data_IF_340524849358
#
_entry.id   IF_340524849358
#
_cell.length_a   1.000
_cell.length_b   1.000
_cell.length_c   1.000
_cell.angle_alpha   90.00
_cell.angle_beta   90.00
_cell.angle_gamma   90.00
#
_symmetry.space_group_name_H-M   'P 1'
#
loop_
_entity.id
_entity.type
_entity.pdbx_description
1 polymer ?
#
# COMPACT_ATOMS: atom_id res chain seq x y z
N UNK A 1 53.41 -49.68 -19.11
CA UNK A 1 54.29 -49.09 -18.06
C UNK A 1 53.54 -48.39 -17.30
N UNK A 2 53.23 -48.31 -15.97
CA UNK A 2 52.82 -48.12 -15.03
C UNK A 2 53.28 -46.80 -14.04
N UNK A 3 52.38 -45.46 -14.55
CA UNK A 3 53.07 -44.72 -13.24
C UNK A 3 51.86 -44.24 -12.11
N UNK A 4 52.19 -44.93 -11.07
CA UNK A 4 51.79 -44.48 -9.78
C UNK A 4 52.21 -42.86 -9.35
N UNK A 5 51.26 -42.05 -9.07
CA UNK A 5 51.56 -41.29 -7.81
C UNK A 5 50.43 -40.31 -7.03
N UNK A 6 50.24 -40.98 -5.81
CA UNK A 6 49.63 -40.08 -4.83
C UNK A 6 48.57 -39.44 -4.55
N UNK A 7 47.42 -40.06 -3.40
CA UNK A 7 46.56 -39.19 -2.74
C UNK A 7 47.18 -37.89 -2.14
N UNK A 8 46.30 -37.13 -1.82
CA UNK A 8 46.05 -36.16 -1.26
C UNK A 8 44.73 -35.89 -0.52
N UNK A 9 44.15 -36.59 0.88
CA UNK A 9 42.99 -36.20 1.15
C UNK A 9 43.07 -34.29 1.87
N UNK A 10 42.12 -33.82 1.16
CA UNK A 10 42.07 -32.70 2.43
C UNK A 10 40.82 -32.52 2.25
N UNK A 11 40.16 -32.77 3.43
CA UNK A 11 38.64 -32.75 3.82
C UNK A 11 38.34 -30.61 4.33
N UNK A 12 37.72 -30.42 4.29
CA UNK A 12 37.19 -29.06 4.31
C UNK A 12 35.81 -28.54 4.03
N UNK A 13 35.25 -29.36 5.36
CA UNK A 13 33.90 -29.07 5.94
C UNK A 13 33.51 -27.17 5.22
N UNK A 14 32.96 -27.21 5.38
CA UNK A 14 31.95 -25.29 5.19
C UNK A 14 30.66 -24.94 4.68
N UNK A 15 29.76 -25.41 5.52
CA UNK A 15 28.66 -24.28 5.56
C UNK A 15 27.68 -23.75 4.01
N UNK A 16 27.18 -24.59 3.94
CA UNK A 16 24.88 -24.85 4.00
C UNK A 16 24.93 -23.21 3.34
N UNK A 17 24.93 -23.35 1.90
CA UNK A 17 24.46 -22.33 1.17
C UNK A 17 22.44 -21.62 1.84
N UNK A 18 22.56 -21.38 3.03
CA UNK A 18 21.51 -20.56 3.39
C UNK A 18 21.13 -18.81 2.57
N UNK A 19 21.35 -19.18 1.25
CA UNK A 19 21.28 -18.01 0.67
C UNK A 19 19.03 -17.42 0.77
N UNK A 20 18.84 -16.89 1.54
CA UNK A 20 18.18 -15.77 1.66
C UNK A 20 17.16 -16.37 0.49
N UNK A 21 15.71 -17.17 0.75
CA UNK A 21 14.97 -17.05 0.40
C UNK A 21 13.67 -15.35 1.38
N UNK A 22 14.78 -14.48 0.61
CA UNK A 22 14.43 -13.25 1.43
C UNK A 22 12.86 -13.38 0.32
N UNK A 23 12.06 -13.19 0.71
CA UNK A 23 10.76 -13.24 -0.09
C UNK A 23 10.80 -11.24 0.21
N UNK A 24 10.75 -10.57 -1.35
CA UNK A 24 11.23 -9.45 -1.37
C UNK A 24 9.53 -9.08 -0.46
N UNK A 25 9.78 -8.77 0.89
CA UNK A 25 8.15 -7.77 1.75
C UNK A 25 8.09 -6.97 0.57
N UNK A 26 6.69 -6.97 0.03
CA UNK A 26 6.53 -5.05 -0.41
C UNK A 26 5.83 -4.14 0.32
N UNK A 27 6.94 -3.34 0.39
CA UNK A 27 7.22 -2.39 1.75
C UNK A 27 5.97 -1.50 0.83
N UNK A 28 4.89 -1.09 1.52
CA UNK A 28 3.68 -0.11 1.13
C UNK A 28 4.64 1.26 1.25
N UNK A 29 4.87 1.99 -0.06
CA UNK A 29 5.24 3.58 0.51
C UNK A 29 4.08 4.13 0.68
N UNK A 30 4.13 5.36 1.38
CA UNK A 30 2.91 6.20 1.54
C UNK A 30 1.94 5.69 2.40
N UNK A 31 1.80 4.79 3.11
CA UNK A 31 1.25 3.96 3.84
C UNK A 31 1.91 2.88 4.64
N UNK A 32 1.26 2.73 5.78
CA UNK A 32 1.62 1.33 6.77
C UNK A 32 0.66 0.34 6.89
N UNK A 33 0.49 -1.11 6.93
CA UNK A 33 0.04 -2.21 7.63
C UNK A 33 -0.49 -2.67 8.51
N UNK A 34 -1.51 -2.37 9.55
CA UNK A 34 -1.99 -2.16 10.50
C UNK A 34 -2.01 -3.47 11.01
N UNK A 35 -1.84 -4.41 11.97
CA UNK A 35 -1.80 -5.68 12.83
C UNK A 35 -3.87 -6.32 12.57
N UNK A 36 -4.81 -6.98 12.95
CA UNK A 36 -5.77 -7.19 13.55
C UNK A 36 -5.79 -6.85 15.12
N UNK A 37 -7.12 -6.11 15.20
CA UNK A 37 -7.56 -5.35 16.19
C UNK A 37 -6.83 -4.10 16.02
N UNK A 38 -6.42 -3.07 15.85
CA UNK A 38 -6.26 -1.87 15.23
C UNK A 38 -7.16 -1.34 15.46
N UNK A 39 -6.99 0.30 16.44
CA UNK A 39 -8.35 1.00 16.92
C UNK A 39 -7.22 2.09 16.19
N UNK A 40 -8.36 2.86 15.42
CA UNK A 40 -8.07 4.20 15.28
C UNK A 40 -8.28 5.38 16.36
N UNK A 41 -7.84 6.73 16.58
CA UNK A 41 -8.12 7.42 17.62
C UNK A 41 -9.26 7.87 17.43
N UNK A 42 -9.60 8.41 16.74
CA UNK A 42 -10.75 8.61 15.65
C UNK A 42 -11.46 8.16 14.58
N UNK A 43 -12.44 7.97 14.26
CA UNK A 43 -12.78 7.67 13.27
C UNK A 43 -13.80 8.97 12.80
N UNK A 44 -13.55 9.82 11.53
CA UNK A 44 -14.32 10.58 11.33
C UNK A 44 -15.20 10.78 10.43
N UNK A 45 -14.97 9.42 9.41
CA UNK A 45 -16.34 9.20 8.50
C UNK A 45 -15.53 8.05 8.22
N UNK A 46 -17.06 6.87 8.49
CA UNK A 46 -17.11 5.56 7.69
C UNK A 46 -17.97 5.56 6.09
N UNK A 47 -17.63 4.86 5.70
CA UNK A 47 -17.67 4.60 3.89
C UNK A 47 -18.03 3.39 3.74
N UNK A 48 -19.46 2.87 2.93
CA UNK A 48 -19.99 1.64 2.13
C UNK A 48 -19.34 1.97 1.08
N UNK A 49 -18.60 0.95 0.27
CA UNK A 49 -18.00 0.82 -1.13
C UNK A 49 -18.87 0.29 -2.27
N UNK A 50 -18.77 0.99 -3.33
CA UNK A 50 -19.70 0.83 -4.34
C UNK A 50 -18.57 0.40 -5.86
N UNK A 51 -18.74 -0.60 -5.97
CA UNK A 51 -17.34 -0.45 -7.25
C UNK A 51 -16.52 -2.42 -7.15
N UNK A 52 -15.12 -2.04 -7.77
CA UNK A 52 -14.11 -3.16 -7.47
C UNK A 52 -13.45 -2.86 -6.50
N UNK A 53 -13.67 -3.55 -5.00
CA UNK A 53 -13.30 -3.75 -4.02
C UNK A 53 -13.24 -5.21 -3.42
N UNK A 54 -12.32 -5.51 -2.77
CA UNK A 54 -12.23 -6.24 -1.89
C UNK A 54 -13.55 -6.55 -0.98
N UNK A 55 -14.30 -8.34 -0.79
CA UNK A 55 -15.25 -8.52 0.17
C UNK A 55 -15.09 -8.16 1.35
N UNK A 56 -16.00 -7.71 1.99
CA UNK A 56 -15.93 -7.25 3.76
C UNK A 56 -15.00 -6.06 4.18
N UNK A 57 -13.87 -5.69 3.59
CA UNK A 57 -13.77 -4.52 3.57
C UNK A 57 -14.49 -3.47 4.03
N UNK A 58 -14.00 -2.41 4.96
CA UNK A 58 -14.87 -0.95 5.50
C UNK A 58 -13.47 0.20 5.05
N UNK A 59 -13.90 0.68 4.36
CA UNK A 59 -13.19 2.23 4.47
C UNK A 59 -13.70 3.53 5.74
N UNK A 60 -12.42 3.60 6.10
CA UNK A 60 -12.73 4.78 7.47
C UNK A 60 -11.88 6.25 6.97
N UNK A 61 -12.48 7.18 7.03
CA UNK A 61 -11.36 8.42 7.18
C UNK A 61 -11.16 8.64 8.40
N UNK A 62 -9.86 8.40 8.73
CA UNK A 62 -9.84 8.37 10.23
C UNK A 62 -8.60 9.22 10.89
N UNK A 63 -8.22 9.72 12.32
CA UNK A 63 -7.26 10.47 12.87
C UNK A 63 -6.51 9.40 13.61
N UNK A 64 -4.91 9.57 12.94
CA UNK A 64 -3.39 9.04 13.72
C UNK A 64 -2.91 10.07 14.45
N UNK A 65 -1.87 9.31 14.85
CA UNK A 65 -0.86 9.58 15.31
C UNK A 65 -0.09 11.46 14.39
N UNK A 66 -0.05 10.76 13.20
CA UNK A 66 0.62 11.77 12.25
C UNK A 66 -0.12 12.62 11.10
N UNK A 67 -1.32 12.28 11.77
CA UNK A 67 -2.25 13.40 10.78
C UNK A 67 -3.51 12.37 10.37
N UNK A 68 -4.58 12.56 9.09
CA UNK A 68 -5.60 12.07 8.96
C UNK A 68 -5.14 10.63 7.37
N UNK A 69 -5.25 10.21 7.68
CA UNK A 69 -5.33 8.58 6.87
C UNK A 69 -6.81 7.99 6.05
N UNK A 70 -6.57 7.43 5.08
CA UNK A 70 -7.91 6.42 5.20
C UNK A 70 -7.40 5.24 5.46
N UNK A 71 -8.30 4.60 6.00
CA UNK A 71 -7.99 3.14 6.76
C UNK A 71 -8.93 2.25 5.91
N UNK A 72 -8.39 1.35 5.21
CA UNK A 72 -9.18 0.44 4.16
C UNK A 72 -8.71 -0.84 4.99
N UNK A 73 -10.11 -1.23 6.07
CA UNK A 73 -10.08 -2.09 6.80
C UNK A 73 -10.90 -3.66 6.96
N UNK A 74 -9.94 -4.70 7.29
CA UNK A 74 -9.97 -5.95 6.99
C UNK A 74 -11.45 -6.12 8.05
N UNK A 75 -11.93 -7.68 7.81
CA UNK A 75 -13.26 -7.70 9.24
C UNK A 75 -12.31 -8.52 10.65
N UNK A 76 -11.52 -8.95 10.56
CA UNK A 76 -10.41 -9.15 11.27
C UNK A 76 -9.95 -7.43 12.18
N UNK A 77 -10.03 -6.52 12.12
CA UNK A 77 -9.42 -5.51 11.90
C UNK A 77 -8.20 -4.66 12.07
N UNK A 78 -7.29 -6.09 10.92
CA UNK A 78 -6.04 -5.36 10.40
C UNK A 78 -6.44 -4.60 8.79
N UNK A 79 -5.39 -4.56 8.47
CA UNK A 79 -5.46 -3.43 7.16
C UNK A 79 -4.50 -2.90 6.64
N UNK A 80 -5.06 -1.82 5.94
CA UNK A 80 -3.93 -0.92 4.94
C UNK A 80 -4.39 0.59 5.87
N UNK A 81 -3.36 1.40 6.05
CA UNK A 81 -3.60 2.59 6.08
C UNK A 81 -2.77 4.15 5.26
N UNK A 82 -3.67 4.32 4.16
CA UNK A 82 -2.77 5.20 3.37
C UNK A 82 -3.03 6.59 3.62
N UNK A 83 -1.34 7.28 4.54
CA UNK A 83 -1.19 8.49 4.60
C UNK A 83 -0.40 9.37 3.81
N UNK A 84 0.00 8.86 2.88
CA UNK A 84 0.23 10.36 1.88
C UNK A 84 -0.58 10.99 1.73
N UNK A 85 -0.65 12.61 1.92
CA UNK A 85 -1.90 13.55 1.91
C UNK A 85 -1.41 14.54 1.03
N UNK A 86 -2.18 15.05 0.38
CA UNK A 86 -2.23 16.41 -0.04
C UNK A 86 -3.81 17.09 -0.31
N UNK A 87 -3.92 18.27 -0.56
CA UNK A 87 -5.04 19.31 -0.96
C UNK A 87 -5.29 19.73 -2.51
N UNK A 88 -5.95 19.54 -3.19
CA UNK A 88 -6.56 20.50 -4.29
C UNK A 88 -8.19 20.35 -4.37
N UNK A 89 -8.46 21.02 -5.89
CA UNK A 89 -9.79 21.50 -5.52
C UNK A 89 -10.67 20.32 -5.39
N UNK A 90 -10.57 19.52 -5.79
CA UNK A 90 -11.61 17.67 -5.64
C UNK A 90 -11.19 17.43 -4.23
N UNK A 91 -10.41 18.18 -3.63
CA UNK A 91 -10.46 17.84 -2.14
C UNK A 91 -9.27 17.17 -1.52
N UNK A 92 -9.30 16.13 0.18
CA UNK A 92 -7.80 15.81 0.34
C UNK A 92 -8.03 14.53 -0.25
N UNK A 93 -6.33 14.45 -0.88
CA UNK A 93 -6.16 13.46 -1.22
C UNK A 93 -5.31 12.08 -0.44
N UNK A 94 -5.49 11.24 -0.48
CA UNK A 94 -4.66 10.08 0.22
C UNK A 94 -3.99 8.67 -0.58
N UNK A 95 -2.75 8.32 -0.36
CA UNK A 95 -2.39 7.63 -1.41
C UNK A 95 -1.38 6.74 -0.47
N UNK A 96 -1.09 5.88 -1.41
CA UNK A 96 -0.14 4.61 -0.97
C UNK A 96 0.15 3.46 -2.33
N UNK A 97 1.38 3.14 -1.97
CA UNK A 97 2.04 2.39 -3.24
C UNK A 97 3.14 1.21 -3.07
N UNK A 98 2.73 0.10 -3.48
CA UNK A 98 3.85 -1.17 -3.58
C UNK A 98 4.71 -0.60 -5.00
N UNK A 99 6.13 -0.22 -4.92
CA UNK A 99 6.95 -0.19 -6.11
C UNK A 99 6.73 -0.84 -7.35
N UNK A 100 6.67 -2.22 -6.92
CA UNK A 100 6.61 -3.32 -8.38
C UNK A 100 5.10 -3.53 -8.40
N UNK A 101 3.62 -2.82 -8.22
CA UNK A 101 2.59 -3.26 -7.96
C UNK A 101 1.80 -2.01 -8.59
N UNK A 102 0.66 -2.06 -7.61
CA UNK A 102 -0.25 -1.06 -7.76
C UNK A 102 -0.01 0.20 -6.95
N UNK A 103 -0.33 1.65 -7.49
CA UNK A 103 -0.73 2.53 -6.72
C UNK A 103 -1.96 2.86 -6.30
N UNK A 104 -2.26 3.10 -4.93
CA UNK A 104 -4.00 3.60 -4.47
C UNK A 104 -3.83 4.90 -4.36
N UNK A 105 -4.99 6.03 -5.34
CA UNK A 105 -5.37 6.86 -4.75
C UNK A 105 -6.73 7.02 -4.18
N UNK A 106 -7.09 7.90 -2.82
CA UNK A 106 -8.80 8.34 -2.67
C UNK A 106 -8.54 9.61 -2.82
N UNK A 107 -9.58 10.31 -3.16
CA UNK A 107 -10.29 11.74 -3.26
C UNK A 107 -11.36 11.67 -2.36
N UNK A 108 -11.08 12.28 -1.19
CA UNK A 108 -12.43 12.84 -0.05
C UNK A 108 -12.79 14.42 -0.25
N UNK A 109 -13.77 14.09 -0.98
CA UNK A 109 -14.55 15.91 -1.10
C UNK A 109 -14.41 16.28 0.76
N UNK A 110 -13.81 17.68 0.95
CA UNK A 110 -14.07 18.41 1.73
C UNK A 110 -15.54 18.63 2.34
N UNK A 111 -16.84 18.56 1.98
CA UNK A 111 -17.91 18.06 2.48
C UNK A 111 -17.70 16.65 2.37
N UNK A 112 -17.87 16.14 3.54
CA UNK A 112 -17.69 14.86 3.61
C UNK A 112 -18.90 14.52 4.12
N UNK A 113 -20.16 14.48 3.66
CA UNK A 113 -21.11 14.28 3.29
C UNK A 113 -21.47 13.40 1.61
N UNK A 114 -20.30 14.08 1.21
CA UNK A 114 -20.54 13.84 -0.24
C UNK A 114 -19.40 12.36 -0.61
N UNK A 115 -19.41 11.62 -1.80
CA UNK A 115 -19.13 10.59 -2.01
C UNK A 115 -17.39 10.94 -2.23
N UNK A 116 -16.73 9.84 -2.03
CA UNK A 116 -15.60 9.87 -2.28
C UNK A 116 -15.04 8.63 -3.06
N UNK A 117 -14.06 9.17 -3.67
CA UNK A 117 -13.49 8.16 -5.01
C UNK A 117 -12.22 7.38 -4.46
N UNK A 118 -12.52 6.23 -4.62
CA UNK A 118 -10.96 5.18 -4.93
C UNK A 118 -10.58 5.02 -6.47
N UNK A 119 -9.34 5.32 -6.79
CA UNK A 119 -8.22 4.76 -7.89
C UNK A 119 -7.60 3.79 -7.29
N UNK A 120 -7.66 2.48 -8.31
CA UNK A 120 -6.16 1.93 -8.29
C UNK A 120 -5.12 2.68 -9.64
N UNK A 121 -3.72 2.19 -9.55
CA UNK A 121 -3.14 2.63 -11.05
C UNK A 121 -2.33 1.28 -10.82
N UNK A 122 -2.57 0.21 -11.98
CA UNK A 122 -2.02 -0.93 -11.96
C UNK A 122 -0.22 -0.23 -12.22
N UNK A 123 0.75 -1.32 -12.19
CA UNK A 123 1.98 -1.52 -12.56
C UNK A 123 2.58 -0.96 -13.83
N UNK A 124 3.31 -0.29 -13.66
CA UNK A 124 3.76 0.87 -14.98
C UNK A 124 2.48 1.42 -16.08
N UNK A 125 1.06 1.83 -15.22
CA UNK A 125 0.56 2.89 -15.78
C UNK A 125 0.14 4.08 -15.21
N UNK A 126 1.50 4.27 -14.44
CA UNK A 126 1.88 5.61 -13.06
C UNK A 126 3.19 5.47 -13.09
N UNK A 127 3.55 6.79 -13.07
CA UNK A 127 5.00 7.20 -11.61
C UNK A 127 4.68 7.87 -10.20
N UNK A 128 5.48 7.77 -9.74
CA UNK A 128 6.12 8.29 -8.70
C UNK A 128 6.82 9.61 -9.03
N UNK A 129 5.61 10.89 -9.11
CA UNK A 129 6.36 12.49 -8.79
C UNK A 129 6.40 12.97 -7.43
N UNK A 130 7.65 13.56 -7.17
CA UNK A 130 7.34 14.61 -6.01
C UNK A 130 6.95 15.98 -6.37
N UNK A 131 5.94 16.62 -5.68
CA UNK A 131 5.35 17.90 -6.11
C UNK A 131 4.94 18.62 -4.83
N UNK A 132 5.49 19.42 -4.87
CA UNK A 132 5.31 20.55 -3.41
C UNK A 132 5.76 19.72 -2.15
N UNK A 133 6.95 18.81 -2.52
CA UNK A 133 7.57 18.40 -1.21
C UNK A 133 6.86 16.78 -1.07
N UNK A 134 5.56 16.27 -2.06
CA UNK A 134 5.13 15.04 -2.00
C UNK A 134 5.00 14.22 -2.49
N UNK A 135 6.06 13.05 -2.35
CA UNK A 135 6.23 11.79 -3.45
C UNK A 135 4.60 11.32 -3.24
N UNK A 136 3.94 11.54 -4.99
CA UNK A 136 2.91 10.92 -4.70
C UNK A 136 2.70 9.75 -6.24
N UNK A 137 1.81 8.78 -6.30
CA UNK A 137 1.69 8.37 -7.13
C UNK A 137 1.06 9.64 -8.66
N UNK A 138 1.07 9.45 -9.56
CA UNK A 138 0.78 10.09 -10.93
C UNK A 138 0.04 8.93 -12.03
N UNK A 139 -1.00 9.34 -12.64
CA UNK A 139 -1.05 8.14 -13.83
C UNK A 139 -0.57 8.87 -15.11
N UNK A 140 -0.06 7.72 -15.67
CA UNK A 140 0.85 8.03 -17.13
C UNK A 140 -0.97 8.61 -18.20
N UNK A 141 -2.15 8.47 -17.97
CA UNK A 141 -3.11 8.57 -18.32
C UNK A 141 -4.54 8.89 -17.99
N UNK A 142 -5.43 9.56 -17.98
CA UNK A 142 -6.67 9.49 -17.43
C UNK A 142 -6.97 8.16 -16.83
N UNK A 143 -8.08 8.13 -15.89
CA UNK A 143 -8.46 6.79 -14.98
C UNK A 143 -9.69 7.29 -14.48
N UNK A 144 -10.39 6.50 -14.87
CA UNK A 144 -11.98 6.51 -14.04
C UNK A 144 -12.01 5.59 -12.62
N UNK A 145 -12.27 6.61 -11.46
CA UNK A 145 -12.55 5.34 -10.04
C UNK A 145 -12.87 4.21 -10.33
N UNK A 146 -12.24 3.10 -9.95
CA UNK A 146 -12.61 1.81 -9.50
C UNK A 146 -13.79 1.42 -8.57
N UNK A 147 -13.90 2.68 -7.60
CA UNK A 147 -15.23 2.53 -6.49
C UNK A 147 -15.53 3.90 -6.45
N UNK A 148 -16.78 3.85 -5.83
CA UNK A 148 -17.35 5.28 -4.78
C UNK A 148 -17.50 4.93 -3.62
N UNK A 149 -16.96 5.88 -2.57
CA UNK A 149 -16.82 5.54 -0.97
C UNK A 149 -17.99 6.57 -0.92
N UNK A 150 -19.33 5.89 -0.13
CA UNK A 150 -20.55 6.33 0.06
C UNK A 150 -19.91 6.79 1.91
N UNK A 151 -21.09 7.71 2.42
CA UNK A 151 -20.69 8.03 3.45
C UNK A 151 -21.80 7.41 4.10
N UNK A 152 -21.20 6.83 5.53
CA UNK A 152 -22.39 5.88 6.45
C UNK A 152 -22.45 7.04 8.01
#
# INVERSE_FOLDING_TARGET
MKKYFRQTKVLVFLVILFFILGCASAFMKGGSLVKAGYQAKKVIVSYRAEGIVPQGVKYLLIETETGQAIFEKSPDGSGALFQTRWRDDKGDHFAGWVATSHGYEFIVPVDRTKEAKRFVYPAKTYTIKEIDGIARPVPLSPIEPVARLIPE
#
